data_IF_198472836314
#
_entry.id   IF_198472836314
#
_cell.length_a   1.000
_cell.length_b   1.000
_cell.length_c   1.000
_cell.angle_alpha   90.00
_cell.angle_beta   90.00
_cell.angle_gamma   90.00
#
_symmetry.space_group_name_H-M   'P 1'
#
loop_
_entity.id
_entity.type
_entity.pdbx_description
1 polymer ?
#
# COMPACT_ATOMS: atom_id res chain seq x y z
N UNK A 1 72.90 -0.77 -14.74
CA UNK A 1 72.79 0.17 -16.02
C UNK A 1 72.00 1.13 -15.71
N UNK A 2 72.71 2.55 -15.48
CA UNK A 2 72.30 3.53 -15.32
C UNK A 2 72.15 4.20 -16.41
N UNK A 3 70.71 5.23 -16.74
CA UNK A 3 70.81 6.31 -17.53
C UNK A 3 70.26 7.25 -16.67
N UNK A 4 70.58 8.31 -15.81
CA UNK A 4 70.29 9.60 -15.50
C UNK A 4 70.25 10.69 -16.61
N UNK A 5 69.30 11.19 -17.07
CA UNK A 5 69.81 12.62 -17.37
C UNK A 5 68.54 13.40 -16.27
N UNK A 6 68.84 14.45 -14.94
CA UNK A 6 69.33 15.68 -15.03
C UNK A 6 67.88 16.89 -15.60
N UNK A 7 67.66 17.33 -14.72
CA UNK A 7 67.93 18.60 -13.71
C UNK A 7 67.43 19.44 -13.53
N UNK A 8 67.02 20.25 -11.77
CA UNK A 8 67.30 21.54 -11.32
C UNK A 8 66.09 21.55 -10.30
N UNK A 9 67.28 21.77 -9.09
CA UNK A 9 67.10 22.11 -7.72
C UNK A 9 66.74 23.35 -7.94
N UNK A 10 65.31 23.62 -7.64
CA UNK A 10 65.16 25.40 -6.31
C UNK A 10 64.38 25.38 -5.66
N UNK A 11 65.13 25.20 -4.47
CA UNK A 11 64.41 25.91 -2.89
C UNK A 11 63.17 25.24 -2.76
N UNK A 12 63.15 25.20 -0.72
CA UNK A 12 62.61 25.00 0.28
C UNK A 12 61.55 26.29 0.74
N UNK A 13 60.18 26.13 1.20
CA UNK A 13 59.42 27.02 1.67
C UNK A 13 59.39 26.02 2.88
N UNK A 14 59.13 26.20 4.32
CA UNK A 14 58.42 25.36 5.49
C UNK A 14 57.71 25.78 6.17
N UNK A 15 56.73 24.71 5.39
CA UNK A 15 55.68 24.97 7.09
C UNK A 15 54.18 25.90 6.64
N UNK A 16 53.47 25.07 6.13
CA UNK A 16 52.00 25.13 6.36
C UNK A 16 51.04 23.91 5.77
N UNK A 17 50.25 23.85 6.77
CA UNK A 17 49.14 22.79 7.19
C UNK A 17 48.65 21.74 5.90
N UNK A 18 48.81 21.05 5.93
CA UNK A 18 48.20 20.22 4.54
C UNK A 18 46.62 20.09 4.26
N UNK A 19 45.88 21.07 2.97
CA UNK A 19 44.46 20.65 3.14
C UNK A 19 44.61 19.38 2.78
N UNK A 20 43.03 19.18 3.56
CA UNK A 20 42.49 18.16 4.06
C UNK A 20 41.61 17.77 2.60
N UNK A 21 41.85 17.10 1.74
CA UNK A 21 40.95 16.54 0.72
C UNK A 21 39.53 16.41 0.86
N UNK A 22 39.19 17.18 0.60
CA UNK A 22 36.87 17.00 0.91
C UNK A 22 36.35 15.68 0.84
N UNK A 23 35.44 15.33 1.91
CA UNK A 23 34.61 14.04 1.84
C UNK A 23 34.09 14.21 0.82
N UNK A 24 34.00 13.39 -0.39
CA UNK A 24 33.00 12.73 -0.97
C UNK A 24 31.86 12.27 0.00
N UNK A 25 30.87 12.67 -0.11
CA UNK A 25 29.46 12.66 0.69
C UNK A 25 28.98 11.06 0.82
N UNK A 26 29.48 10.32 1.31
CA UNK A 26 29.10 8.93 1.54
C UNK A 26 27.62 8.42 1.31
N UNK A 27 26.70 9.69 0.88
CA UNK A 27 25.01 9.27 1.13
C UNK A 27 24.66 9.51 -0.11
N UNK A 28 24.59 8.45 -1.23
CA UNK A 28 23.72 8.74 -1.92
C UNK A 28 22.66 7.47 -1.55
N UNK A 29 21.88 7.74 -0.47
CA UNK A 29 20.69 7.11 0.07
C UNK A 29 19.54 7.46 -0.89
N UNK A 30 19.59 6.45 -2.28
CA UNK A 30 18.31 6.53 -3.00
C UNK A 30 17.05 6.71 -2.34
N UNK A 31 16.14 7.47 -1.72
CA UNK A 31 15.26 7.44 -1.34
C UNK A 31 14.33 5.68 -1.63
N UNK A 32 14.53 4.81 -0.62
CA UNK A 32 13.59 3.87 -1.27
C UNK A 32 12.01 4.09 -0.93
N UNK A 33 11.41 3.70 -2.44
CA UNK A 33 10.02 3.64 -2.51
C UNK A 33 9.62 3.81 -1.55
N UNK A 34 8.57 4.72 -0.70
CA UNK A 34 7.77 4.05 0.75
C UNK A 34 7.00 3.44 0.81
N UNK A 35 7.31 2.04 1.00
CA UNK A 35 6.90 0.47 1.37
C UNK A 35 5.21 0.62 1.81
N UNK A 36 4.75 1.87 1.69
CA UNK A 36 3.37 1.22 2.27
C UNK A 36 2.22 0.74 1.11
N UNK A 37 2.47 1.00 0.69
CA UNK A 37 1.33 0.21 -1.01
C UNK A 37 1.49 -1.48 -1.06
N UNK A 38 2.65 -2.01 -0.42
CA UNK A 38 3.34 -3.52 -0.25
C UNK A 38 2.89 -3.85 0.44
N UNK A 39 2.74 -3.13 1.98
CA UNK A 39 2.54 -3.75 3.36
C UNK A 39 1.47 -4.44 3.79
N UNK A 40 0.44 -4.12 3.03
CA UNK A 40 -1.19 -4.39 3.19
C UNK A 40 -1.96 -5.40 2.34
N UNK A 41 -1.20 -5.66 1.16
CA UNK A 41 -1.75 -6.79 0.12
C UNK A 41 -0.44 -7.86 0.92
N UNK A 42 0.78 -7.94 1.68
CA UNK A 42 1.70 -8.84 2.24
C UNK A 42 1.03 -9.28 3.29
N UNK A 43 0.39 -8.42 4.32
CA UNK A 43 -0.34 -8.79 5.89
C UNK A 43 -1.53 -9.49 5.14
N UNK A 44 -2.01 -9.10 4.32
CA UNK A 44 -3.46 -10.10 4.10
C UNK A 44 -3.09 -11.58 3.43
N UNK A 45 -2.14 -11.71 2.71
CA UNK A 45 -1.73 -12.56 1.71
C UNK A 45 -1.17 -13.65 3.37
N UNK A 46 -0.57 -13.00 4.06
CA UNK A 46 0.14 -13.82 5.27
C UNK A 46 -0.45 -14.07 6.38
N UNK A 47 -1.85 -13.62 6.12
CA UNK A 47 -2.60 -13.62 7.34
C UNK A 47 -3.57 -14.76 6.99
N UNK A 48 -4.40 -14.22 5.67
CA UNK A 48 -5.53 -15.27 5.02
C UNK A 48 -5.56 -16.15 3.70
N UNK A 49 -4.12 -15.65 2.89
CA UNK A 49 -4.35 -16.42 2.02
C UNK A 49 -3.25 -17.35 1.72
N UNK A 50 -2.28 -17.42 2.93
CA UNK A 50 -0.49 -18.52 2.86
C UNK A 50 -1.24 -20.03 3.10
N UNK A 51 -2.60 -20.10 4.25
CA UNK A 51 -2.38 -21.64 4.49
C UNK A 51 -3.85 -21.90 4.15
N UNK A 52 -4.14 -23.62 3.08
CA UNK A 52 -5.32 -23.49 2.33
C UNK A 52 -6.89 -23.45 3.65
N UNK A 53 -6.17 -23.66 4.79
CA UNK A 53 -7.49 -24.12 5.82
C UNK A 53 -7.37 -22.70 5.90
N UNK A 54 -6.98 -21.82 6.78
CA UNK A 54 -7.71 -20.70 7.06
C UNK A 54 -7.87 -19.51 5.97
N UNK A 55 -7.52 -19.48 4.44
CA UNK A 55 -8.26 -19.40 3.09
C UNK A 55 -9.77 -19.41 3.39
N UNK A 56 -9.91 -21.54 3.71
CA UNK A 56 -10.81 -21.85 3.14
C UNK A 56 -12.36 -21.34 4.81
N UNK A 57 -11.65 -21.14 5.93
CA UNK A 57 -12.40 -20.78 6.87
C UNK A 57 -12.48 -19.23 6.42
N UNK A 58 -11.57 -18.44 6.01
CA UNK A 58 -12.06 -16.85 5.54
C UNK A 58 -13.08 -16.53 4.48
N UNK A 59 -13.13 -17.70 3.85
CA UNK A 59 -14.09 -17.99 2.35
C UNK A 59 -15.86 -17.85 3.00
N UNK A 60 -15.80 -18.99 3.80
CA UNK A 60 -16.98 -19.35 4.51
C UNK A 60 -17.41 -18.30 5.87
N UNK A 61 -16.68 -17.63 6.38
CA UNK A 61 -17.28 -16.33 7.09
C UNK A 61 -17.13 -15.40 6.27
N UNK A 62 -16.21 -15.13 5.42
CA UNK A 62 -16.72 -13.97 4.33
C UNK A 62 -18.31 -14.13 3.77
N UNK A 63 -18.68 -15.29 3.49
CA UNK A 63 -19.95 -15.80 2.88
C UNK A 63 -20.86 -15.38 3.88
N UNK A 64 -20.93 -16.04 4.80
CA UNK A 64 -21.96 -15.92 5.94
C UNK A 64 -22.42 -13.88 5.87
N UNK A 65 -20.99 -13.39 6.65
CA UNK A 65 -21.01 -12.16 6.82
C UNK A 65 -21.63 -11.18 5.17
N UNK A 66 -21.15 -11.32 4.10
CA UNK A 66 -21.51 -11.12 2.53
C UNK A 66 -23.14 -11.46 2.64
N UNK A 67 -23.54 -12.11 2.83
CA UNK A 67 -25.16 -12.70 2.75
C UNK A 67 -25.35 -11.75 3.12
N UNK A 68 -25.76 -11.43 4.32
CA UNK A 68 -26.56 -10.60 5.09
C UNK A 68 -26.51 -9.33 5.07
N UNK A 69 -24.98 -8.89 4.67
CA UNK A 69 -25.26 -7.59 4.05
C UNK A 69 -25.47 -7.26 2.54
N UNK A 70 -25.56 -8.12 1.58
CA UNK A 70 -25.80 -8.33 0.49
C UNK A 70 -27.29 -7.75 -0.13
N UNK A 71 -27.91 -8.97 1.02
CA UNK A 71 -29.58 -9.54 0.87
C UNK A 71 -30.07 -7.64 1.01
N UNK A 72 -29.70 -7.12 2.30
CA UNK A 72 -30.08 -5.82 2.75
C UNK A 72 -29.53 -4.59 1.55
N UNK A 73 -28.37 -4.88 1.31
CA UNK A 73 -28.28 -3.86 0.46
C UNK A 73 -28.86 -3.84 -0.66
N UNK A 74 -28.69 -5.07 -1.34
CA UNK A 74 -29.34 -5.49 -2.69
C UNK A 74 -31.02 -5.12 -2.56
N UNK A 75 -31.57 -5.61 -1.91
CA UNK A 75 -33.09 -4.94 -1.10
C UNK A 75 -33.33 -3.36 -1.53
N UNK A 76 -32.61 -2.75 -0.82
CA UNK A 76 -32.47 -1.49 -0.46
C UNK A 76 -32.02 -0.77 -2.15
N UNK A 77 -31.43 -0.81 -2.46
CA UNK A 77 -31.06 -0.49 -3.41
C UNK A 77 -31.66 -0.70 -4.99
N UNK A 78 -32.61 -1.81 -4.83
CA UNK A 78 -33.84 -2.22 -5.86
C UNK A 78 -35.17 -1.75 -5.18
N UNK A 79 -35.23 -1.15 -3.81
CA UNK A 79 -36.74 -0.56 -3.17
C UNK A 79 -36.31 1.02 -4.06
N UNK A 80 -35.17 1.41 -3.48
CA UNK A 80 -34.60 2.97 -4.15
C UNK A 80 -34.64 2.87 -5.66
N UNK A 81 -34.53 2.31 -6.23
CA UNK A 81 -34.53 2.45 -7.80
C UNK A 81 -35.87 2.06 -8.55
N UNK A 82 -36.68 1.81 -7.49
CA UNK A 82 -38.16 1.27 -8.24
C UNK A 82 -39.40 2.26 -7.31
N UNK A 83 -38.98 3.42 -6.29
CA UNK A 83 -40.10 4.04 -5.80
C UNK A 83 -41.01 3.81 -6.11
N UNK A 84 -42.06 3.80 -5.72
CA UNK A 84 -43.49 4.21 -6.36
C UNK A 84 -44.00 2.91 -6.95
N UNK A 85 -43.22 1.99 -7.42
CA UNK A 85 -43.67 1.34 -8.49
C UNK A 85 -44.17 -0.30 -7.46
N UNK A 86 -43.87 -0.58 -6.85
CA UNK A 86 -43.50 -2.18 -5.82
C UNK A 86 -44.74 -2.19 -5.06
N UNK A 87 -45.35 -3.16 -4.84
CA UNK A 87 -46.62 -3.14 -3.93
C UNK A 87 -46.19 -2.55 -2.69
N UNK A 88 -44.91 -3.50 -2.27
CA UNK A 88 -44.59 -2.43 -0.46
C UNK A 88 -45.22 -1.15 -0.74
N UNK A 89 -44.50 -0.03 -2.03
CA UNK A 89 -45.06 0.83 -1.47
C UNK A 89 -46.78 1.80 -1.90
N UNK A 90 -47.33 1.00 -2.45
CA UNK A 90 -48.88 1.05 -3.14
C UNK A 90 -49.87 0.08 -1.81
N UNK A 91 -49.22 -0.75 -1.29
CA UNK A 91 -50.16 -1.68 -0.89
C UNK A 91 -51.50 -1.12 -0.03
N UNK A 92 -50.49 0.28 1.09
CA UNK A 92 -51.32 0.69 2.24
C UNK A 92 -53.02 1.52 1.57
N UNK A 93 -53.01 1.58 0.03
CA UNK A 93 -54.29 1.95 -0.98
C UNK A 93 -55.04 1.33 -0.76
N UNK A 94 -54.99 -0.39 -0.60
CA UNK A 94 -55.97 -1.45 -1.15
C UNK A 94 -55.73 -2.19 0.06
N UNK A 95 -55.06 -2.17 1.27
CA UNK A 95 -55.36 -2.81 2.95
C UNK A 95 -56.39 -2.29 3.55
N UNK A 96 -57.46 -2.23 3.56
CA UNK A 96 -57.81 -2.00 5.31
C UNK A 96 -57.49 -2.58 6.64
N UNK A 97 -56.96 -1.86 7.12
CA UNK A 97 -56.50 -2.04 8.26
C UNK A 97 -58.03 -3.34 9.36
N UNK A 98 -57.61 -3.96 9.34
CA UNK A 98 -58.37 -4.78 10.18
C UNK A 98 -57.89 -4.46 11.57
N UNK A 99 -59.08 -3.74 12.54
CA UNK A 99 -59.43 -3.24 13.69
C UNK A 99 -59.83 -4.51 14.39
#
# INVERSE_FOLDING_TARGET
MALTIAETTIALQPGGKNPQPTATPSNLEMPSASPALGEAGHIAYSVLFRRSSTFALSIILGAVLFERAFDQGADALFEHLNEGKLWKHIKHKYEQSED
#
